data_IF_867894808359
#
_entry.id   IF_867894808359
#
_cell.length_a   1.000
_cell.length_b   1.000
_cell.length_c   1.000
_cell.angle_alpha   90.00
_cell.angle_beta   90.00
_cell.angle_gamma   90.00
#
_symmetry.space_group_name_H-M   'P 1'
#
loop_
_entity.id
_entity.type
_entity.pdbx_description
1 polymer ?
#
# COMPACT_ATOMS: atom_id res chain seq x y z
N UNK A 1 13.14 7.87 -10.40
CA UNK A 1 12.07 8.12 -9.65
C UNK A 1 12.63 8.54 -7.90
N UNK A 2 11.16 8.74 -7.56
CA UNK A 2 11.91 9.12 -5.49
C UNK A 2 11.39 7.81 -5.21
N UNK A 3 12.14 8.07 -4.18
CA UNK A 3 11.41 7.19 -2.77
C UNK A 3 11.04 7.30 -2.03
N UNK A 4 10.43 8.87 -2.01
CA UNK A 4 8.94 9.12 -1.12
C UNK A 4 8.13 10.03 -2.17
N UNK A 5 6.96 9.02 -1.38
CA UNK A 5 5.98 9.45 -1.80
C UNK A 5 5.06 9.62 -0.96
N UNK A 6 3.92 10.33 -0.87
CA UNK A 6 2.37 10.16 0.11
C UNK A 6 2.09 9.42 0.31
N UNK A 7 2.10 8.48 -0.09
CA UNK A 7 1.31 7.05 -0.01
C UNK A 7 1.92 5.87 -0.34
N UNK A 8 3.04 5.79 -0.97
CA UNK A 8 4.26 4.38 -1.06
C UNK A 8 5.10 4.79 -0.78
N UNK A 9 5.65 5.69 -0.43
CA UNK A 9 7.23 5.96 -0.61
C UNK A 9 7.69 5.13 0.74
N UNK A 10 8.83 4.99 1.09
CA UNK A 10 9.65 4.23 2.48
C UNK A 10 9.17 4.03 3.58
N UNK A 11 8.94 6.11 3.82
CA UNK A 11 8.11 6.46 5.32
C UNK A 11 6.95 5.49 5.42
N UNK A 12 5.72 5.26 4.50
CA UNK A 12 4.75 4.49 4.92
C UNK A 12 5.51 2.63 4.43
N UNK A 13 6.09 2.37 3.91
CA UNK A 13 6.72 0.70 3.18
C UNK A 13 7.28 0.50 4.47
N UNK A 14 8.46 1.16 5.15
CA UNK A 14 8.71 0.52 6.77
C UNK A 14 8.01 0.08 7.62
N UNK A 15 6.93 1.31 8.24
CA UNK A 15 5.71 1.05 9.18
C UNK A 15 5.14 -0.01 8.83
N UNK A 16 5.00 -0.35 8.10
CA UNK A 16 3.71 -1.28 7.44
C UNK A 16 4.60 -2.55 7.67
N UNK A 17 5.84 -2.79 7.01
CA UNK A 17 6.28 -3.54 7.11
C UNK A 17 7.13 -4.28 8.01
N UNK A 18 6.97 -3.99 9.25
CA UNK A 18 7.68 -3.81 10.45
C UNK A 18 6.13 -4.18 11.28
N UNK A 19 5.37 -3.55 11.18
CA UNK A 19 3.76 -4.03 11.72
C UNK A 19 3.06 -4.98 11.19
N UNK A 20 3.23 -5.47 10.17
CA UNK A 20 3.20 -7.07 9.35
C UNK A 20 4.24 -8.16 9.44
N UNK A 21 5.57 -7.71 9.87
CA UNK A 21 6.34 -8.79 10.01
C UNK A 21 5.29 -10.07 10.78
N UNK A 22 5.75 -11.21 10.15
CA UNK A 22 5.05 -12.52 10.98
C UNK A 22 6.60 -13.24 11.33
N UNK A 23 6.49 -13.40 12.51
CA UNK A 23 7.21 -14.69 13.33
C UNK A 23 7.13 -16.01 13.65
N UNK A 24 7.16 -16.80 12.61
CA UNK A 24 6.55 -17.69 12.66
C UNK A 24 7.83 -19.01 13.91
N UNK A 25 8.90 -18.18 13.55
CA UNK A 25 10.12 -19.23 14.35
C UNK A 25 11.22 -18.09 14.99
N UNK A 26 12.18 -18.80 15.93
CA UNK A 26 13.03 -17.81 16.34
C UNK A 26 14.32 -16.96 15.15
N UNK A 27 14.68 -17.29 14.04
CA UNK A 27 15.15 -16.92 12.95
C UNK A 27 14.37 -15.63 12.75
N UNK A 28 12.76 -15.92 12.60
CA UNK A 28 12.09 -14.59 12.19
C UNK A 28 12.48 -13.27 13.18
N UNK A 29 12.50 -13.88 14.54
CA UNK A 29 13.01 -12.70 14.98
C UNK A 29 14.25 -12.05 14.82
N UNK A 30 15.01 -12.68 14.90
CA UNK A 30 16.59 -12.36 14.64
C UNK A 30 16.50 -11.62 13.03
N UNK A 31 15.66 -11.94 12.31
CA UNK A 31 15.90 -11.31 11.03
C UNK A 31 15.12 -9.60 10.91
N UNK A 32 13.76 -9.91 11.85
CA UNK A 32 13.37 -8.73 12.25
C UNK A 32 14.18 -7.72 13.01
N UNK A 33 14.74 -8.04 13.87
CA UNK A 33 16.01 -7.07 14.70
C UNK A 33 17.46 -6.90 13.87
N UNK A 34 18.01 -7.39 13.08
CA UNK A 34 18.53 -7.18 11.73
C UNK A 34 17.64 -6.47 10.78
N UNK A 35 16.42 -6.16 10.44
CA UNK A 35 16.55 -5.22 9.29
C UNK A 35 15.67 -3.94 10.25
N UNK A 36 15.50 -4.07 11.18
CA UNK A 36 15.23 -3.21 12.28
C UNK A 36 16.44 -1.65 12.33
N UNK A 37 17.47 -2.81 12.79
CA UNK A 37 18.99 -2.05 12.82
C UNK A 37 19.55 -1.83 11.81
N UNK A 38 18.83 -2.18 10.26
CA UNK A 38 19.51 -1.65 9.06
C UNK A 38 18.93 -0.37 8.71
N UNK A 39 17.67 0.39 9.40
CA UNK A 39 16.63 1.16 8.93
C UNK A 39 17.19 2.53 9.07
N UNK A 40 18.37 2.70 9.83
CA UNK A 40 18.60 4.09 9.65
C UNK A 40 19.85 3.95 8.59
N UNK A 41 20.58 3.08 8.56
CA UNK A 41 21.48 3.71 7.05
C UNK A 41 21.02 3.03 5.80
N UNK A 42 19.75 2.21 6.23
CA UNK A 42 18.77 2.30 4.28
C UNK A 42 18.29 3.98 4.65
N UNK A 43 17.74 4.40 5.64
CA UNK A 43 17.38 5.74 5.26
C UNK A 43 18.35 6.49 4.97
N UNK A 44 19.61 6.78 5.30
CA UNK A 44 20.06 7.70 5.09
C UNK A 44 20.93 7.70 3.29
N UNK A 45 20.97 6.28 3.57
CA UNK A 45 21.11 6.21 1.79
C UNK A 45 20.23 6.70 0.86
N UNK A 46 19.00 6.59 1.17
CA UNK A 46 17.98 7.43 0.55
C UNK A 46 17.93 8.39 0.82
N UNK A 47 17.81 9.38 1.79
CA UNK A 47 18.26 10.87 1.93
C UNK A 47 19.59 11.86 0.99
N UNK A 48 20.50 10.88 1.14
CA UNK A 48 21.49 10.93 0.26
C UNK A 48 21.50 11.26 -1.13
N UNK A 49 20.54 10.32 -1.80
CA UNK A 49 20.22 10.34 -3.35
C UNK A 49 18.97 11.75 -3.55
N UNK A 50 18.33 11.39 -2.22
CA UNK A 50 16.67 12.59 -2.61
C UNK A 50 18.07 13.89 -2.21
N UNK A 51 18.95 14.19 -1.45
CA UNK A 51 19.71 15.42 -1.49
C UNK A 51 20.27 15.54 -2.96
N UNK A 52 20.66 14.47 -3.59
CA UNK A 52 21.15 15.09 -4.87
C UNK A 52 20.25 15.32 -5.98
N UNK A 53 19.22 14.91 -5.96
CA UNK A 53 18.44 15.17 -6.26
C UNK A 53 17.93 16.98 -6.54
N UNK A 54 17.75 17.12 -4.73
CA UNK A 54 17.01 18.33 -4.38
C UNK A 54 18.39 19.35 -5.12
N UNK A 55 19.71 19.20 -5.23
CA UNK A 55 21.11 19.50 -5.95
C UNK A 55 20.74 19.97 -6.90
N UNK A 56 20.24 19.02 -8.07
CA UNK A 56 20.38 19.03 -9.26
C UNK A 56 19.05 19.61 -9.99
N UNK A 57 18.41 20.25 -9.03
CA UNK A 57 17.00 20.75 -9.28
C UNK A 57 15.94 19.85 -10.02
N UNK A 58 15.87 18.40 -9.32
CA UNK A 58 14.82 17.40 -9.57
C UNK A 58 14.16 16.94 -8.90
N UNK A 59 13.86 17.63 -7.28
CA UNK A 59 13.00 17.34 -6.75
C UNK A 59 11.49 17.96 -6.53
N UNK A 60 10.50 16.45 -6.66
CA UNK A 60 9.42 16.68 -6.96
C UNK A 60 8.46 16.05 -5.75
N UNK A 61 8.41 16.57 -4.55
CA UNK A 61 8.13 15.80 -3.73
C UNK A 61 6.62 16.51 -2.83
N UNK A 62 5.36 15.89 -2.45
CA UNK A 62 4.99 16.31 -1.30
C UNK A 62 5.42 16.55 0.29
N UNK A 63 5.83 17.67 0.09
CA UNK A 63 7.17 17.89 1.51
C UNK A 63 6.00 17.69 2.40
N UNK A 64 5.13 18.34 2.83
CA UNK A 64 4.15 18.22 3.73
C UNK A 64 3.69 17.37 4.42
N UNK A 65 2.75 16.39 3.37
CA UNK A 65 2.33 14.85 3.24
C UNK A 65 3.42 14.24 4.32
N UNK A 66 4.80 14.00 3.93
CA UNK A 66 5.51 13.23 4.03
C UNK A 66 6.25 13.62 5.56
N UNK A 67 6.38 14.75 6.26
CA UNK A 67 7.13 15.26 7.57
C UNK A 67 5.37 14.89 8.32
N UNK A 68 3.94 15.20 8.06
CA UNK A 68 3.11 14.66 9.00
C UNK A 68 2.98 13.56 8.84
N UNK A 69 3.46 12.72 7.80
CA UNK A 69 3.13 11.33 8.42
C UNK A 69 4.49 10.46 9.14
N UNK A 70 5.84 11.23 9.30
CA UNK A 70 6.64 11.07 10.29
C UNK A 70 6.43 11.75 11.43
N UNK A 71 5.77 12.67 12.06
CA UNK A 71 5.64 13.32 12.73
C UNK A 71 4.73 11.96 13.52
N UNK A 72 3.63 11.42 12.91
CA UNK A 72 2.36 10.38 13.48
C UNK A 72 3.29 9.41 14.20
N UNK A 73 4.66 8.86 12.75
CA UNK A 73 5.14 8.05 13.99
C UNK A 73 6.11 8.10 14.97
N UNK A 74 6.45 9.19 15.06
CA UNK A 74 7.09 9.65 16.31
C UNK A 74 6.52 10.22 17.14
N UNK A 75 5.38 10.13 17.10
CA UNK A 75 4.14 10.63 18.30
C UNK A 75 4.67 9.80 19.77
N UNK A 76 3.81 8.23 19.19
CA UNK A 76 4.01 7.38 19.92
C UNK A 76 5.05 6.87 21.18
N UNK A 77 6.20 7.00 20.28
CA UNK A 77 7.57 6.62 20.44
C UNK A 77 7.69 5.64 20.78
N UNK A 78 8.17 4.97 22.10
CA UNK A 78 8.19 3.91 22.65
C UNK A 78 6.62 2.62 23.09
N UNK A 79 5.97 3.68 23.26
CA UNK A 79 4.14 3.24 23.02
C UNK A 79 3.84 2.91 21.65
N UNK A 80 4.70 3.12 20.52
CA UNK A 80 4.33 2.41 19.18
C UNK A 80 3.70 1.06 19.23
N UNK A 81 2.41 1.21 18.80
CA UNK A 81 1.33 0.10 18.46
C UNK A 81 2.52 -0.89 17.35
N UNK A 82 3.10 -0.20 16.59
CA UNK A 82 4.18 -1.34 15.61
C UNK A 82 5.00 -2.52 16.28
N UNK A 83 5.73 -1.36 17.68
CA UNK A 83 6.21 -2.04 18.53
C UNK A 83 5.70 -3.32 19.58
N UNK A 84 4.30 -2.70 19.91
CA UNK A 84 3.48 -4.18 20.53
C UNK A 84 2.80 -4.66 19.25
N UNK A 85 3.12 -4.71 17.89
CA UNK A 85 2.69 -5.70 17.19
C UNK A 85 4.15 -6.81 17.18
N UNK A 86 5.04 -6.14 17.00
CA UNK A 86 6.43 -6.97 16.97
C UNK A 86 6.33 -7.83 18.24
N UNK A 87 6.32 -7.15 19.26
CA UNK A 87 6.33 -8.08 20.68
C UNK A 87 5.35 -8.93 20.47
N UNK A 88 4.16 -8.71 20.01
CA UNK A 88 3.37 -10.01 19.88
C UNK A 88 3.49 -11.13 19.56
N UNK A 89 4.38 -10.88 18.21
CA UNK A 89 4.99 -11.99 17.39
C UNK A 89 5.82 -12.85 18.11
N UNK A 90 6.27 -12.16 18.88
CA UNK A 90 7.51 -13.12 19.77
C UNK A 90 6.38 -14.11 20.57
N UNK A 91 5.71 -13.29 21.66
CA UNK A 91 5.06 -13.95 22.58
C UNK A 91 4.21 -15.06 22.00
N UNK A 92 3.95 -15.08 20.53
CA UNK A 92 3.32 -16.77 20.15
C UNK A 92 4.41 -17.61 19.84
N UNK A 93 5.27 -16.74 19.95
CA UNK A 93 6.64 -18.29 20.09
C UNK A 93 6.35 -19.07 21.44
N UNK A 94 6.57 -20.29 21.43
CA UNK A 94 6.83 -21.29 22.43
C UNK A 94 8.08 -21.04 23.43
N UNK A 95 8.59 -20.09 23.69
CA UNK A 95 9.94 -19.51 23.82
C UNK A 95 10.33 -19.62 25.36
N UNK A 96 11.11 -20.14 26.20
CA UNK A 96 11.21 -19.65 27.96
C UNK A 96 11.17 -18.42 27.80
N UNK A 97 10.65 -17.55 29.16
CA UNK A 97 10.55 -16.41 29.59
C UNK A 97 11.58 -15.21 29.65
N UNK A 98 12.89 -16.04 30.06
CA UNK A 98 13.67 -15.22 29.74
C UNK A 98 14.12 -14.76 28.01
N UNK A 99 14.09 -15.74 27.53
CA UNK A 99 14.62 -15.29 25.97
C UNK A 99 13.62 -14.53 25.28
N UNK A 100 11.93 -14.77 26.02
CA UNK A 100 11.13 -13.79 25.62
C UNK A 100 11.43 -12.34 25.68
N UNK A 101 11.98 -12.31 26.65
CA UNK A 101 11.86 -10.82 27.55
C UNK A 101 13.45 -10.04 26.96
N UNK A 102 14.52 -11.16 26.48
CA UNK A 102 15.78 -11.00 26.32
C UNK A 102 15.56 -10.08 24.55
N UNK A 103 14.55 -10.63 23.60
CA UNK A 103 14.25 -10.24 22.55
C UNK A 103 13.02 -8.92 22.28
N UNK A 104 12.35 -9.16 23.50
CA UNK A 104 11.38 -8.05 23.46
C UNK A 104 12.43 -7.13 23.95
N UNK A 105 13.20 -6.80 24.63
CA UNK A 105 14.44 -5.65 25.25
C UNK A 105 15.31 -5.20 23.95
N UNK A 106 15.72 -6.34 23.09
CA UNK A 106 16.43 -5.76 21.92
C UNK A 106 15.60 -5.10 20.83
N UNK A 107 14.23 -5.60 20.35
CA UNK A 107 13.70 -5.28 19.80
C UNK A 107 13.36 -3.60 20.41
N UNK A 108 12.81 -3.07 21.53
CA UNK A 108 12.67 -1.87 22.24
C UNK A 108 13.97 -1.11 21.69
N UNK A 109 14.93 -1.72 22.37
CA UNK A 109 16.04 -1.17 22.23
C UNK A 109 16.48 -0.52 20.56
N UNK A 110 16.22 -1.32 19.97
CA UNK A 110 16.78 -1.22 18.58
C UNK A 110 16.09 -0.43 17.71
N UNK A 111 14.42 -0.91 18.11
CA UNK A 111 13.66 0.59 17.85
C UNK A 111 13.54 2.04 17.96
N UNK A 112 13.85 2.31 19.64
CA UNK A 112 14.45 3.44 19.91
C UNK A 112 15.69 4.12 19.41
N UNK A 113 16.36 3.12 19.02
CA UNK A 113 18.11 3.32 18.66
C UNK A 113 18.41 3.68 16.82
N UNK A 114 17.78 2.74 16.17
CA UNK A 114 17.71 3.07 14.79
C UNK A 114 16.41 3.11 14.28
N UNK A 115 14.84 2.85 14.93
CA UNK A 115 13.75 3.10 13.75
C UNK A 115 13.36 4.66 13.69
N UNK A 116 13.11 4.90 15.04
CA UNK A 116 12.69 6.43 15.77
C UNK A 116 13.68 7.15 14.27
N UNK A 117 14.55 7.20 15.14
CA UNK A 117 16.21 8.43 14.64
C UNK A 117 16.30 8.45 13.09
N UNK A 118 15.62 7.44 12.56
CA UNK A 118 15.52 6.99 10.74
C UNK A 118 14.33 7.95 10.83
N UNK A 119 13.28 7.97 11.09
CA UNK A 119 11.93 8.76 10.61
C UNK A 119 12.53 10.32 11.67
N UNK A 120 13.00 10.87 12.27
CA UNK A 120 13.56 11.78 12.61
C UNK A 120 13.95 12.59 11.35
N UNK A 121 15.08 11.64 10.80
CA UNK A 121 16.17 12.15 10.09
C UNK A 121 15.47 12.20 8.68
N UNK A 122 14.63 11.68 8.41
CA UNK A 122 13.89 11.60 7.09
C UNK A 122 12.76 13.33 7.13
N UNK A 123 12.14 13.69 8.96
CA UNK A 123 11.37 14.74 8.90
C UNK A 123 12.38 16.13 8.67
N UNK A 124 13.57 16.00 9.19
CA UNK A 124 14.29 16.91 9.37
C UNK A 124 14.99 17.28 7.83
N UNK A 125 15.04 15.85 7.34
CA UNK A 125 15.43 16.31 5.61
C UNK A 125 14.83 17.03 5.10
N UNK A 126 13.11 16.74 4.97
CA UNK A 126 12.02 17.17 4.37
C UNK A 126 11.69 18.55 4.79
N UNK A 127 11.99 19.31 5.84
CA UNK A 127 11.93 20.38 6.42
C UNK A 127 12.81 21.27 5.78
N UNK A 128 13.97 20.84 5.69
CA UNK A 128 15.18 21.55 5.24
C UNK A 128 15.03 21.79 3.79
N UNK A 129 14.24 20.85 2.79
CA UNK A 129 14.18 20.93 1.77
C UNK A 129 12.85 21.98 2.13
N UNK A 130 12.00 21.80 2.32
CA UNK A 130 11.39 23.20 2.69
C UNK A 130 11.37 24.55 2.55
N UNK A 131 12.47 24.64 3.93
CA UNK A 131 13.50 25.60 4.16
C UNK A 131 14.60 26.46 2.76
N UNK A 132 14.83 25.26 1.87
CA UNK A 132 15.66 25.78 0.59
C UNK A 132 15.13 25.81 -0.84
N UNK A 133 13.41 25.63 -0.48
CA UNK A 133 12.43 26.31 -1.72
C UNK A 133 12.97 25.39 -3.22
N UNK A 134 13.91 24.66 -3.17
CA UNK A 134 14.29 24.52 -4.49
C UNK A 134 13.09 23.07 -4.84
N UNK A 135 12.06 22.65 -4.32
CA UNK A 135 11.10 21.74 -4.71
C UNK A 135 10.43 22.03 -5.89
N UNK A 136 9.79 21.05 -6.91
CA UNK A 136 9.24 21.58 -7.54
C UNK A 136 7.86 21.37 -7.18
N UNK A 137 6.34 21.79 -7.48
CA UNK A 137 4.92 21.44 -7.41
C UNK A 137 4.66 21.65 -8.11
N UNK A 138 5.03 22.33 -9.36
CA UNK A 138 4.58 22.76 -10.97
C UNK A 138 4.41 21.04 -11.82
N UNK A 139 4.67 20.18 -11.45
CA UNK A 139 5.13 18.79 -12.14
C UNK A 139 5.68 18.69 -12.98
N UNK A 140 6.44 17.34 -13.78
CA UNK A 140 7.54 16.97 -14.68
C UNK A 140 7.34 17.95 -15.59
N UNK A 141 6.51 18.86 -16.50
CA UNK A 141 6.69 20.12 -17.31
C UNK A 141 7.69 21.23 -17.14
N UNK A 142 7.51 21.03 -15.97
CA UNK A 142 9.17 22.16 -15.21
C UNK A 142 10.23 21.88 -15.19
N UNK A 143 10.84 20.39 -15.96
CA UNK A 143 12.19 19.82 -15.62
C UNK A 143 12.47 20.09 -17.18
N UNK A 144 13.64 20.25 -17.63
CA UNK A 144 14.26 20.34 -18.53
C UNK A 144 13.60 19.03 -19.69
N UNK A 145 13.70 18.45 -18.92
CA UNK A 145 13.41 17.35 -19.73
C UNK A 145 12.10 16.43 -19.09
N UNK A 146 11.29 16.99 -19.24
CA UNK A 146 10.19 16.54 -18.19
C UNK A 146 9.19 16.08 -19.55
N UNK A 147 9.12 16.44 -20.32
CA UNK A 147 8.52 15.72 -21.70
C UNK A 147 8.94 14.73 -22.40
N UNK A 148 9.76 14.85 -22.49
CA UNK A 148 10.67 13.39 -22.76
C UNK A 148 10.16 12.24 -21.31
N UNK A 149 10.67 12.80 -20.65
CA UNK A 149 10.59 11.21 -19.45
C UNK A 149 9.31 11.00 -19.41
N UNK A 150 8.12 11.97 -19.25
CA UNK A 150 6.38 12.00 -19.46
C UNK A 150 6.02 10.72 -20.19
N UNK A 151 6.83 11.00 -21.70
CA UNK A 151 6.26 9.74 -22.67
C UNK A 151 6.98 8.62 -22.42
N UNK A 152 7.87 8.65 -21.74
CA UNK A 152 8.88 7.11 -21.34
C UNK A 152 7.99 6.69 -20.20
N UNK A 153 7.60 7.39 -19.50
CA UNK A 153 6.48 6.83 -18.37
C UNK A 153 5.08 6.83 -18.65
N UNK A 154 4.79 7.13 -19.63
CA UNK A 154 3.53 6.75 -20.23
C UNK A 154 3.56 5.41 -21.50
N UNK A 155 4.81 4.99 -22.32
CA UNK A 155 4.85 4.12 -22.65
C UNK A 155 5.06 2.62 -21.73
N UNK A 156 5.62 3.62 -20.57
CA UNK A 156 6.00 1.95 -19.85
C UNK A 156 4.41 1.45 -19.37
N UNK A 157 3.51 2.59 -18.99
CA UNK A 157 2.77 2.47 -17.95
C UNK A 157 1.22 1.69 -18.79
N UNK A 158 1.52 2.28 -20.34
CA UNK A 158 0.33 1.53 -20.72
C UNK A 158 1.03 0.40 -22.06
N UNK A 159 2.11 0.13 -21.92
CA UNK A 159 2.40 -0.53 -22.54
C UNK A 159 2.48 -0.50 -24.12
N UNK A 160 2.80 0.76 -24.48
CA UNK A 160 2.14 1.33 -26.09
C UNK A 160 3.39 2.13 -26.58
N UNK A 161 3.69 1.86 -28.16
CA UNK A 161 4.36 3.09 -28.31
C UNK A 161 3.52 4.29 -29.01
N UNK A 162 2.20 4.34 -28.42
CA UNK A 162 1.69 5.02 -29.16
C UNK A 162 2.02 6.85 -28.42
N UNK A 163 1.60 7.96 -29.37
CA UNK A 163 1.78 9.07 -28.79
C UNK A 163 1.16 9.64 -27.57
N UNK A 164 1.63 11.00 -26.94
CA UNK A 164 0.72 11.01 -26.07
C UNK A 164 -0.24 11.69 -26.71
N UNK A 165 -0.24 12.35 -27.92
CA UNK A 165 -1.48 12.87 -28.39
C UNK A 165 -2.54 11.88 -29.34
N UNK A 166 -1.74 11.17 -29.13
CA UNK A 166 -3.02 9.38 -29.40
C UNK A 166 -3.82 8.68 -28.64
N UNK A 167 -2.78 8.86 -27.69
CA UNK A 167 -3.81 7.90 -26.14
C UNK A 167 -4.68 9.34 -25.80
N UNK A 168 -4.01 10.67 -25.70
CA UNK A 168 -5.38 11.54 -25.33
C UNK A 168 -6.66 11.87 -25.96
N UNK A 169 -6.51 11.61 -26.96
CA UNK A 169 -7.50 11.55 -28.52
C UNK A 169 -8.84 10.35 -27.71
N UNK A 170 -7.52 9.04 -27.91
CA UNK A 170 -8.60 8.07 -27.09
C UNK A 170 -9.01 8.14 -26.30
N UNK A 171 -8.60 8.59 -24.91
CA UNK A 171 -8.77 8.93 -23.92
C UNK A 171 -10.27 10.38 -24.05
N UNK A 172 -10.37 11.22 -24.70
CA UNK A 172 -11.50 12.12 -25.01
C UNK A 172 -12.62 11.26 -25.81
N UNK A 173 -12.21 10.68 -26.76
CA UNK A 173 -13.60 9.44 -27.41
C UNK A 173 -14.20 8.50 -26.13
N UNK A 174 -13.45 8.08 -25.42
CA UNK A 174 -14.00 6.98 -24.15
C UNK A 174 -14.72 8.16 -23.60
N UNK A 175 -14.02 9.11 -22.72
CA UNK A 175 -14.97 9.83 -22.10
C UNK A 175 -16.09 10.18 -22.41
N UNK A 176 -16.05 10.93 -23.80
CA UNK A 176 -17.46 11.04 -24.42
C UNK A 176 -18.37 10.11 -24.80
N UNK A 177 -18.09 9.10 -24.98
CA UNK A 177 -18.88 8.01 -24.75
C UNK A 177 -19.25 7.44 -23.58
N UNK A 178 -18.35 7.33 -22.69
CA UNK A 178 -18.94 7.01 -21.17
C UNK A 178 -19.56 8.25 -20.48
N UNK A 179 -19.53 9.37 -21.01
CA UNK A 179 -20.42 10.68 -20.35
C UNK A 179 -22.30 10.23 -21.11
N UNK A 180 -22.39 10.65 -22.65
CA UNK A 180 -23.39 10.13 -23.33
C UNK A 180 -24.32 8.55 -23.03
N UNK A 181 -22.69 7.45 -22.12
CA UNK A 181 -24.15 6.23 -21.34
C UNK A 181 -24.63 6.98 -19.83
N UNK A 182 -23.68 7.50 -19.60
CA UNK A 182 -24.47 7.34 -18.12
C UNK A 182 -25.83 8.85 -18.27
N UNK A 183 -25.66 9.83 -19.23
CA UNK A 183 -26.72 10.46 -19.29
C UNK A 183 -27.95 9.58 -19.86
N UNK A 184 -27.47 8.37 -20.83
CA UNK A 184 -28.98 7.88 -21.43
C UNK A 184 -29.36 7.23 -19.72
N UNK A 185 -27.87 6.90 -18.99
CA UNK A 185 -29.13 5.96 -17.37
C UNK A 185 -29.66 6.60 -16.73
N UNK A 186 -29.03 8.05 -16.54
CA UNK A 186 -29.77 8.94 -15.95
C UNK A 186 -31.16 9.28 -16.55
N UNK A 187 -31.29 9.08 -17.87
CA UNK A 187 -32.76 9.34 -18.35
C UNK A 187 -33.69 8.37 -18.05
N UNK A 188 -32.86 7.02 -18.59
CA UNK A 188 -34.23 5.94 -18.03
C UNK A 188 -33.94 5.67 -17.16
N UNK A 189 -33.57 5.87 -15.98
CA UNK A 189 -33.11 5.61 -14.81
C UNK A 189 -33.38 6.80 -13.91
N UNK A 190 -34.24 7.86 -13.69
CA UNK A 190 -34.35 9.09 -13.11
C UNK A 190 -33.72 8.66 -11.36
N UNK A 191 -34.50 7.96 -10.51
CA UNK A 191 -35.11 7.48 -9.40
C UNK A 191 -33.58 6.75 -8.65
N UNK A 192 -32.14 6.44 -9.85
CA UNK A 192 -31.02 6.09 -9.35
C UNK A 192 -30.32 7.50 -9.22
N UNK A 193 -30.61 8.84 -9.63
CA UNK A 193 -29.83 9.69 -9.33
C UNK A 193 -29.73 10.60 -8.12
N UNK A 194 -30.58 10.70 -7.79
CA UNK A 194 -31.08 10.90 -6.24
C UNK A 194 -30.13 10.21 -5.11
N UNK A 195 -29.84 9.04 -5.38
CA UNK A 195 -28.91 8.41 -4.10
C UNK A 195 -27.56 8.62 -4.09
N UNK A 196 -27.08 8.98 -5.98
CA UNK A 196 -25.42 9.27 -6.04
C UNK A 196 -25.21 10.81 -5.96
N UNK A 197 -25.98 11.60 -5.98
CA UNK A 197 -26.00 12.94 -5.78
C UNK A 197 -26.02 13.09 -4.36
N UNK A 198 -26.77 12.47 -3.41
CA UNK A 198 -26.86 12.73 -2.14
C UNK A 198 -26.19 11.50 -1.30
N UNK A 199 -25.22 11.19 -1.81
CA UNK A 199 -24.47 10.07 -1.42
C UNK A 199 -25.48 8.89 -0.11
N UNK A 200 -26.35 8.74 -0.75
CA UNK A 200 -27.34 7.41 0.40
C UNK A 200 -27.64 6.60 -0.34
N UNK A 201 -26.08 6.05 -1.36
CA UNK A 201 -26.03 4.59 -1.35
C UNK A 201 -26.83 3.24 -1.21
N UNK A 202 -27.71 2.56 -1.94
CA UNK A 202 -27.90 1.42 -0.82
C UNK A 202 -27.49 0.31 -0.57
N UNK A 203 -27.33 -0.02 0.55
CA UNK A 203 -26.24 -1.14 1.56
C UNK A 203 -26.53 -2.39 1.20
N UNK A 204 -25.49 -3.16 1.03
CA UNK A 204 -24.87 -4.47 0.27
C UNK A 204 -25.68 -5.43 0.82
N UNK A 205 -25.86 -5.34 2.24
CA UNK A 205 -26.76 -6.58 2.74
C UNK A 205 -26.06 -7.62 4.25
N UNK A 206 -24.34 -7.53 3.66
CA UNK A 206 -23.29 -8.09 3.69
C UNK A 206 -23.04 -7.93 5.44
N UNK A 207 -22.65 -8.42 6.31
CA UNK A 207 -22.70 -8.12 7.88
C UNK A 207 -20.85 -8.35 8.11
N UNK A 208 -20.08 -9.18 7.08
CA UNK A 208 -18.73 -9.31 7.48
C UNK A 208 -18.17 -9.22 6.45
N UNK A 209 -16.99 -8.54 6.47
CA UNK A 209 -16.02 -8.75 5.51
C UNK A 209 -15.74 -10.64 4.93
N UNK A 210 -16.30 -11.53 5.83
CA UNK A 210 -16.10 -13.25 5.39
C UNK A 210 -17.15 -13.13 4.37
N UNK A 211 -18.32 -12.98 5.05
CA UNK A 211 -19.91 -13.14 3.81
C UNK A 211 -19.71 -12.53 2.18
N UNK A 212 -18.81 -11.58 2.19
CA UNK A 212 -18.32 -10.81 1.00
C UNK A 212 -17.49 -11.36 0.27
N UNK A 213 -16.30 -11.94 0.74
CA UNK A 213 -15.13 -13.06 0.33
C UNK A 213 -15.96 -14.29 0.07
N UNK A 214 -16.46 -14.65 0.82
CA UNK A 214 -16.76 -16.46 0.48
C UNK A 214 -18.07 -15.91 -0.76
N UNK A 215 -19.38 -15.11 -0.48
CA UNK A 215 -19.62 -14.76 -1.76
C UNK A 215 -19.31 -14.38 -3.09
N UNK A 216 -18.37 -13.82 -3.15
CA UNK A 216 -17.10 -13.90 -4.43
C UNK A 216 -16.58 -14.59 -4.67
N UNK A 217 -16.16 -15.86 -3.85
CA UNK A 217 -15.32 -17.23 -4.02
C UNK A 217 -16.39 -17.49 -4.85
N UNK A 218 -17.66 -17.50 -4.74
CA UNK A 218 -18.60 -18.71 -5.91
C UNK A 218 -18.72 -18.19 -6.99
N UNK A 219 -18.99 -16.22 -7.24
CA UNK A 219 -18.65 -16.11 -8.54
C UNK A 219 -17.54 -16.22 -9.45
N UNK A 220 -16.48 -16.52 -8.51
CA UNK A 220 -14.75 -16.69 -9.53
C UNK A 220 -15.34 -18.23 -9.82
N UNK A 221 -15.66 -19.59 -9.06
CA UNK A 221 -16.26 -20.44 -9.85
C UNK A 221 -16.65 -20.60 -11.42
N UNK A 222 -17.86 -19.39 -11.49
CA UNK A 222 -18.96 -19.28 -12.59
C UNK A 222 -17.81 -18.71 -13.83
N UNK A 223 -17.08 -17.34 -13.63
CA UNK A 223 -16.39 -16.59 -14.42
C UNK A 223 -15.25 -16.18 -14.81
N UNK A 224 -14.19 -17.07 -13.79
CA UNK A 224 -13.00 -17.38 -13.90
C UNK A 224 -12.43 -18.39 -13.95
N UNK A 225 -11.11 -18.65 -14.79
CA UNK A 225 -10.36 -19.68 -14.70
C UNK A 225 -10.07 -20.08 -13.01
N UNK A 226 -10.50 -21.66 -12.87
CA UNK A 226 -10.18 -22.17 -11.35
C UNK A 226 -8.53 -22.27 -10.70
N UNK A 227 -8.84 -21.84 -9.47
CA UNK A 227 -7.40 -21.77 -8.62
C UNK A 227 -7.85 -23.16 -7.02
N UNK A 228 -6.46 -23.72 -7.37
CA UNK A 228 -6.98 -24.72 -6.30
C UNK A 228 -6.76 -23.98 -4.85
N UNK A 229 -6.29 -23.25 -4.76
CA UNK A 229 -6.46 -22.56 -3.00
C UNK A 229 -6.71 -21.38 -3.37
N UNK A 230 -7.85 -20.92 -2.65
CA UNK A 230 -8.68 -19.67 -2.38
C UNK A 230 -8.55 -19.48 -0.61
N UNK A 231 -7.82 -20.00 0.11
CA UNK A 231 -7.68 -19.92 1.54
C UNK A 231 -7.09 -18.37 1.99
N UNK A 232 -7.99 -17.92 2.83
CA UNK A 232 -7.28 -16.65 3.00
C UNK A 232 -8.16 -16.57 4.55
N UNK A 233 -6.90 -15.48 5.47
CA UNK A 233 -7.44 -14.88 6.14
C UNK A 233 -7.28 -13.41 6.59
N UNK A 234 -8.60 -12.76 7.12
CA UNK A 234 -8.65 -11.35 7.63
C UNK A 234 -7.80 -10.96 9.17
N UNK A 235 -7.38 -9.77 9.18
CA UNK A 235 -6.64 -9.12 10.18
C UNK A 235 -6.86 -8.08 10.32
N UNK A 236 -6.85 -7.11 11.36
CA UNK A 236 -7.18 -5.79 11.67
C UNK A 236 -5.08 -5.32 11.06
N UNK A 237 -5.50 -4.30 11.02
CA UNK A 237 -4.65 -3.05 10.14
C UNK A 237 -3.85 -2.57 11.38
N UNK A 238 -2.61 -2.60 11.85
CA UNK A 238 -1.97 -2.03 13.05
C UNK A 238 -2.46 -0.48 13.24
N UNK A 239 -2.95 -0.41 14.49
CA UNK A 239 -3.99 0.90 15.01
C UNK A 239 -3.03 2.10 14.78
N UNK A 240 -1.85 2.12 14.52
CA UNK A 240 -1.67 3.15 14.36
C UNK A 240 -0.95 3.69 12.83
N UNK A 241 -1.17 2.73 11.88
CA UNK A 241 -1.17 2.47 10.62
C UNK A 241 -2.64 2.83 9.93
N UNK A 242 -3.68 2.61 10.71
CA UNK A 242 -5.61 2.40 10.20
C UNK A 242 -5.89 3.99 10.58
N UNK A 243 -5.27 4.71 11.48
CA UNK A 243 -5.28 6.39 11.86
C UNK A 243 -5.10 7.00 11.32
N UNK A 244 -3.85 7.13 10.26
CA UNK A 244 -3.20 7.62 9.63
C UNK A 244 -3.29 7.43 8.14
N UNK A 245 -3.90 6.09 7.52
CA UNK A 245 -3.52 5.93 6.44
C UNK A 245 -5.16 6.42 5.13
N UNK A 246 -6.02 6.50 6.14
CA UNK A 246 -7.37 6.44 5.10
C UNK A 246 -7.95 5.45 4.06
N UNK A 247 -6.91 4.45 4.12
CA UNK A 247 -6.80 2.57 4.07
C UNK A 247 -8.27 1.93 4.42
N UNK A 248 -9.11 1.60 3.53
CA UNK A 248 -10.12 0.80 3.80
C UNK A 248 -9.54 -0.78 4.38
N UNK A 249 -8.87 -1.34 3.40
CA UNK A 249 -8.63 -2.44 3.15
C UNK A 249 -6.94 -2.45 1.85
N UNK A 250 -6.05 -3.33 2.69
CA UNK A 250 -5.24 -3.57 1.54
C UNK A 250 -4.63 -5.41 1.45
N UNK A 251 -4.92 -6.03 0.51
CA UNK A 251 -3.95 -7.29 -0.04
C UNK A 251 -2.50 -7.41 0.58
N UNK A 252 -1.77 -8.57 1.82
CA UNK A 252 -0.60 -8.32 1.93
C UNK A 252 -0.04 -9.59 0.36
N UNK A 253 0.64 -9.18 -0.47
CA UNK A 253 1.12 -9.96 -1.16
C UNK A 253 2.23 -11.35 -0.93
N UNK A 254 1.88 -12.27 -1.18
CA UNK A 254 2.34 -13.75 -0.38
C UNK A 254 3.48 -13.99 -0.94
N UNK A 255 4.49 -14.33 0.46
CA UNK A 255 6.03 -14.55 0.18
C UNK A 255 6.38 -15.63 -0.91
N UNK A 256 7.18 -15.97 -1.85
CA UNK A 256 7.71 -16.41 -3.07
C UNK A 256 7.84 -17.87 -2.59
N UNK A 257 8.30 -18.08 -1.36
CA UNK A 257 9.10 -19.20 -0.76
C UNK A 257 8.85 -20.09 0.30
N UNK A 258 6.70 -19.81 0.46
CA UNK A 258 6.12 -20.05 1.33
C UNK A 258 4.28 -20.23 0.55
N UNK A 259 3.72 -21.27 1.64
CA UNK A 259 2.63 -21.48 1.72
C UNK A 259 1.82 -20.53 2.74
N UNK A 260 2.02 -19.46 2.48
CA UNK A 260 1.47 -18.18 3.17
C UNK A 260 0.08 -18.41 2.59
N UNK A 261 -0.78 -18.45 3.97
CA UNK A 261 -2.08 -17.70 4.00
C UNK A 261 -2.36 -16.29 3.09
N UNK A 262 -3.30 -16.31 1.93
CA UNK A 262 -3.46 -14.92 1.45
C UNK A 262 -4.07 -13.97 2.46
N UNK A 263 -3.39 -12.99 3.19
CA UNK A 263 -4.04 -11.82 4.04
C UNK A 263 -4.72 -10.50 3.28
N UNK A 264 -6.11 -10.75 4.23
CA UNK A 264 -6.80 -9.54 4.11
C UNK A 264 -6.40 -8.26 5.35
N UNK A 265 -5.64 -7.38 5.50
CA UNK A 265 -5.77 -6.06 5.70
C UNK A 265 -7.30 -5.35 6.04
N UNK A 266 -8.23 -4.99 7.30
CA UNK A 266 -8.83 -4.56 7.12
C UNK A 266 -8.70 -2.94 8.21
N UNK A 267 -9.11 -2.05 7.89
CA UNK A 267 -9.28 -0.83 9.04
C UNK A 267 -10.08 -0.48 9.56
N UNK A 268 -9.49 -0.86 11.33
CA UNK A 268 -10.62 -1.26 12.32
C UNK A 268 -11.20 -0.20 12.44
N UNK A 269 -11.12 0.88 12.14
CA UNK A 269 -11.42 2.33 12.97
C UNK A 269 -13.01 2.97 12.20
N UNK A 270 -13.04 2.67 10.74
CA UNK A 270 -13.90 3.65 10.44
C UNK A 270 -14.56 2.94 8.75
N UNK A 271 -14.88 1.11 8.85
CA UNK A 271 -16.09 0.84 7.67
C UNK A 271 -17.28 0.25 8.11
N UNK A 272 -18.20 1.01 7.56
CA UNK A 272 -19.38 0.53 7.48
C UNK A 272 -18.87 -1.14 6.25
N UNK A 273 -18.83 -1.95 6.98
CA UNK A 273 -19.35 -3.38 6.13
C UNK A 273 -20.47 -3.06 4.91
N UNK A 274 -21.62 -2.84 5.42
CA UNK A 274 -22.86 -2.77 4.15
C UNK A 274 -22.73 -1.69 3.45
N UNK A 275 -21.74 -1.08 3.89
CA UNK A 275 -21.44 0.40 2.23
C UNK A 275 -21.25 -0.67 0.74
N UNK A 276 -21.63 0.10 -0.34
CA UNK A 276 -20.80 -0.09 -1.49
C UNK A 276 -19.64 0.18 -1.36
N UNK A 277 -18.91 0.94 -0.97
CA UNK A 277 -17.76 1.56 -1.05
C UNK A 277 -16.84 0.19 -0.42
N UNK A 278 -17.10 0.17 0.68
CA UNK A 278 -16.14 -1.51 1.63
C UNK A 278 -16.15 -2.64 0.55
N UNK A 279 -18.08 -2.73 0.10
CA UNK A 279 -17.67 -4.08 -0.70
C UNK A 279 -16.46 -3.88 -1.60
N UNK A 280 -17.10 -2.86 -2.44
CA UNK A 280 -15.79 -2.96 -3.88
C UNK A 280 -14.28 -2.51 -3.62
N UNK A 281 -13.80 -1.97 -2.28
CA UNK A 281 -12.80 -2.02 -1.75
C UNK A 281 -12.54 -3.77 -1.48
N UNK A 282 -13.14 -4.42 -0.54
CA UNK A 282 -12.70 -5.87 -0.63
C UNK A 282 -12.83 -6.73 -1.44
N UNK A 283 -13.98 -6.30 -2.27
CA UNK A 283 -13.68 -7.35 -3.85
C UNK A 283 -12.15 -6.94 -4.40
N UNK A 284 -12.07 -5.59 -4.43
CA UNK A 284 -10.81 -5.26 -4.90
C UNK A 284 -9.61 -6.20 -4.57
N UNK A 285 -9.30 -5.76 -3.15
CA UNK A 285 -8.72 -6.46 -2.43
C UNK A 285 -8.11 -7.83 -2.59
N UNK A 286 -9.68 -8.12 -2.47
CA UNK A 286 -9.84 -9.47 -2.11
C UNK A 286 -9.91 -10.82 -3.64
N UNK A 287 -11.61 -10.93 -3.24
CA UNK A 287 -11.85 -11.75 -4.70
C UNK A 287 -12.87 -11.05 -5.23
N UNK A 288 -12.95 -10.56 -7.10
CA UNK A 288 -12.30 -11.48 -7.77
C UNK A 288 -10.74 -10.96 -7.71
N UNK A 289 -10.26 -9.71 -6.95
CA UNK A 289 -9.18 -8.72 -7.27
C UNK A 289 -7.62 -9.08 -6.88
N UNK A 290 -7.15 -8.24 -6.29
CA UNK A 290 -5.70 -8.85 -6.07
C UNK A 290 -5.43 -10.47 -4.99
N UNK A 291 -6.19 -10.10 -4.28
CA UNK A 291 -5.70 -12.17 -3.71
C UNK A 291 -5.87 -12.74 -4.76
N UNK A 292 -7.23 -12.85 -6.03
CA UNK A 292 -7.39 -14.24 -6.63
C UNK A 292 -6.20 -13.82 -7.73
N UNK A 293 -5.61 -12.81 -8.25
CA UNK A 293 -4.89 -12.39 -9.21
C UNK A 293 -3.63 -13.40 -8.80
N UNK A 294 -3.25 -13.19 -7.15
CA UNK A 294 -1.62 -13.46 -7.07
C UNK A 294 -1.90 -14.99 -6.79
N UNK A 295 -3.02 -15.91 -6.56
CA UNK A 295 -3.06 -17.00 -6.47
C UNK A 295 -3.03 -17.59 -7.68
N UNK A 296 -3.50 -17.02 -8.89
CA UNK A 296 -3.69 -17.81 -10.14
C UNK A 296 -2.80 -17.47 -10.72
N UNK A 297 -1.74 -16.64 -10.50
CA UNK A 297 -0.30 -16.09 -10.56
C UNK A 297 0.68 -17.23 -10.25
N UNK A 298 0.28 -17.54 -8.88
CA UNK A 298 1.13 -18.88 -8.24
C UNK A 298 0.83 -19.93 -8.48
N UNK A 299 0.49 -20.18 -8.65
CA UNK A 299 -0.57 -21.71 -9.11
C UNK A 299 -0.10 -21.92 -10.88
N UNK A 300 0.19 -20.83 -11.73
CA UNK A 300 -0.16 -21.31 -13.01
C UNK A 300 1.40 -20.56 -13.47
N UNK A 301 2.06 -19.28 -12.84
CA UNK A 301 3.22 -19.45 -13.27
C UNK A 301 4.66 -20.08 -12.45
N UNK A 302 5.34 -20.93 -13.46
CA UNK A 302 6.52 -21.84 -13.14
C UNK A 302 7.58 -20.51 -12.77
N UNK A 303 8.29 -19.50 -13.11
CA UNK A 303 9.28 -18.81 -13.10
C UNK A 303 9.46 -17.73 -11.24
N UNK A 304 9.40 -17.93 -10.41
CA UNK A 304 9.66 -17.65 -9.07
C UNK A 304 10.07 -15.47 -9.92
N UNK A 305 11.07 -15.71 -10.52
CA UNK A 305 11.68 -14.16 -11.50
C UNK A 305 10.20 -13.48 -11.81
N UNK A 306 9.41 -14.26 -12.29
CA UNK A 306 8.39 -13.61 -12.74
C UNK A 306 7.51 -13.32 -12.17
N UNK A 307 7.02 -14.12 -10.65
CA UNK A 307 6.65 -14.20 -9.86
C UNK A 307 6.84 -12.92 -8.99
N UNK A 308 8.09 -12.37 -9.01
CA UNK A 308 8.45 -11.46 -8.17
C UNK A 308 9.06 -9.97 -8.95
N UNK A 309 8.38 -10.15 -10.34
CA UNK A 309 8.64 -8.98 -11.25
C UNK A 309 7.45 -8.49 -11.45
N UNK A 310 6.37 -9.03 -10.72
CA UNK A 310 4.48 -8.84 -10.88
C UNK A 310 4.34 -7.43 -11.23
N UNK A 311 3.52 -6.98 -12.00
CA UNK A 311 3.26 -6.02 -12.78
C UNK A 311 2.20 -5.25 -12.26
N UNK A 312 2.05 -4.34 -11.61
CA UNK A 312 1.63 -3.28 -10.90
C UNK A 312 0.58 -2.64 -11.53
N UNK A 313 0.97 -2.87 -13.06
CA UNK A 313 0.60 -2.12 -14.43
C UNK A 313 -0.75 -2.93 -14.72
N UNK A 314 -1.10 -4.11 -14.09
CA UNK A 314 -2.23 -5.18 -14.92
C UNK A 314 -3.28 -5.08 -14.02
N UNK A 315 -3.43 -3.98 -13.26
CA UNK A 315 -4.94 -3.96 -12.33
C UNK A 315 -6.13 -3.13 -12.98
#
# INVERSE_FOLDING_TARGET
>A
GSYFESMSGIQFQLPTLFADWQVRNEKDVQDLITLLKDTTPYVESVLEYTKRQEENGLLMLDLESIIEYCDSILQPGENSAILASMNTGIEQLSLDTEKTEEYKNQLKETFSSSFLPAFENIRSTMETFQKNGRNNTEGLAKFKYGKEYYELLLQQSVGSNKSVEDIRDMMEKAFSKHLYNCAKIVVSNPEAVEPLISNTLPKTGYLSYTDILDDMKNVISEKFPSVSNLNYHIENMNEELASNSGVTAYFNIPTLDGDSIKQLRVNPISNDVSSISTFSTVAHEGFPGHMYQYAYMYENVESNYIKALSNINAY
#
